data_IF_941165011414
#
_entry.id   IF_941165011414
#
_cell.length_a   1.000
_cell.length_b   1.000
_cell.length_c   1.000
_cell.angle_alpha   90.00
_cell.angle_beta   90.00
_cell.angle_gamma   90.00
#
_symmetry.space_group_name_H-M   'P 1'
#
loop_
_entity.id
_entity.type
_entity.pdbx_description
1 polymer ?
#
# COMPACT_ATOMS: atom_id res chain seq x y z
N UNK A 1 20.08 27.94 0.05
CA UNK A 1 19.39 26.43 1.06
C UNK A 1 20.09 25.65 -0.21
N UNK A 2 20.99 24.59 1.28
CA UNK A 2 21.88 23.60 0.44
C UNK A 2 20.71 22.34 0.43
N UNK A 3 20.33 21.62 -1.02
CA UNK A 3 19.57 20.23 -0.75
C UNK A 3 20.27 18.95 -0.84
N UNK A 4 20.14 18.05 0.48
CA UNK A 4 21.06 17.14 1.07
C UNK A 4 20.04 15.82 0.41
N UNK A 5 20.33 15.07 -0.34
CA UNK A 5 19.71 13.69 -0.67
C UNK A 5 20.58 12.84 -0.44
N UNK A 6 20.05 12.00 0.31
CA UNK A 6 20.82 10.29 0.72
C UNK A 6 20.03 9.20 0.79
N UNK A 7 20.07 8.10 0.77
CA UNK A 7 19.51 6.85 0.52
C UNK A 7 18.79 6.26 2.44
N UNK A 8 18.06 6.45 2.88
CA UNK A 8 17.79 5.89 4.16
C UNK A 8 16.72 4.70 4.41
N UNK A 9 17.57 3.63 5.33
CA UNK A 9 16.65 2.04 5.78
C UNK A 9 15.93 2.59 6.62
N UNK A 10 14.63 2.38 6.79
CA UNK A 10 13.64 2.55 7.66
C UNK A 10 13.60 0.87 8.54
N UNK A 11 13.56 1.53 9.55
CA UNK A 11 13.66 0.64 10.85
C UNK A 11 12.45 0.14 11.80
N UNK A 12 11.82 1.42 11.80
CA UNK A 12 10.50 1.43 12.17
C UNK A 12 9.26 2.29 12.21
N UNK A 13 8.33 2.18 11.90
CA UNK A 13 7.07 3.48 11.81
C UNK A 13 6.25 3.58 13.02
N UNK A 14 5.54 4.96 13.36
CA UNK A 14 4.59 5.00 13.93
C UNK A 14 3.96 6.19 13.53
N UNK A 15 2.30 6.47 13.82
CA UNK A 15 1.62 7.27 13.61
C UNK A 15 1.58 8.25 15.36
N UNK A 16 2.09 9.82 14.39
CA UNK A 16 1.96 10.68 15.57
C UNK A 16 2.16 12.19 15.23
N UNK A 17 2.55 13.03 15.87
CA UNK A 17 2.85 14.65 15.41
C UNK A 17 4.67 14.61 15.17
N UNK A 18 4.86 14.91 14.21
CA UNK A 18 6.05 15.42 13.82
C UNK A 18 6.67 17.00 14.03
N UNK A 19 7.55 17.49 14.12
CA UNK A 19 8.18 18.76 14.22
C UNK A 19 7.88 19.60 12.92
N UNK A 20 6.85 20.71 12.97
CA UNK A 20 6.66 21.23 11.43
C UNK A 20 5.54 20.91 10.85
N UNK A 21 4.58 20.10 11.23
CA UNK A 21 3.59 19.44 10.89
C UNK A 21 2.47 20.91 10.88
N UNK A 22 1.75 20.50 9.60
CA UNK A 22 0.82 21.57 9.11
C UNK A 22 -0.50 21.32 9.97
N UNK A 23 -1.23 20.20 9.96
CA UNK A 23 -2.42 19.74 10.63
C UNK A 23 -2.21 18.19 10.74
N UNK A 24 -2.61 17.59 12.25
CA UNK A 24 -2.83 16.36 11.82
C UNK A 24 -2.14 15.15 12.25
N UNK A 25 -2.01 14.18 12.44
CA UNK A 25 -0.94 13.19 12.82
C UNK A 25 -0.24 12.85 11.41
N UNK A 26 0.87 11.82 11.19
CA UNK A 26 1.41 11.80 10.14
C UNK A 26 2.08 10.52 10.16
N UNK A 27 2.46 9.77 9.52
CA UNK A 27 3.96 8.70 9.40
C UNK A 27 4.84 8.76 9.46
N UNK A 28 5.56 8.54 11.16
CA UNK A 28 7.01 9.24 10.95
C UNK A 28 7.86 7.85 11.16
N UNK A 29 8.27 7.83 10.27
CA UNK A 29 9.84 7.12 10.00
C UNK A 29 10.83 6.97 10.86
N UNK A 30 11.42 5.91 11.85
CA UNK A 30 12.80 6.04 12.47
C UNK A 30 13.74 5.24 11.24
N UNK A 31 14.55 5.59 11.28
CA UNK A 31 16.03 4.72 10.48
C UNK A 31 17.10 4.94 10.28
N UNK A 32 18.26 4.63 9.70
CA UNK A 32 19.89 4.68 9.63
C UNK A 32 19.93 5.15 8.62
N UNK A 33 20.81 6.46 8.51
CA UNK A 33 21.62 7.19 7.16
C UNK A 33 23.19 6.12 6.71
N UNK A 34 23.39 5.84 6.00
CA UNK A 34 25.05 5.46 6.20
C UNK A 34 26.02 5.48 7.48
N UNK A 35 26.11 4.72 7.86
CA UNK A 35 26.75 5.08 9.25
C UNK A 35 25.64 4.81 10.49
N UNK A 36 24.73 4.16 11.04
CA UNK A 36 24.74 4.10 12.65
C UNK A 36 24.02 5.10 13.66
N UNK A 37 23.90 6.29 12.58
CA UNK A 37 22.44 7.36 13.61
C UNK A 37 21.46 7.09 13.20
N UNK A 38 20.60 6.51 14.27
CA UNK A 38 18.98 6.89 14.34
C UNK A 38 18.98 8.41 13.85
N UNK A 39 17.93 8.65 12.75
CA UNK A 39 17.36 9.90 12.49
C UNK A 39 15.72 9.71 12.50
N UNK A 40 14.69 11.18 12.53
CA UNK A 40 13.65 10.40 11.95
C UNK A 40 13.12 11.23 10.72
N UNK A 41 12.13 10.94 10.14
CA UNK A 41 11.77 11.12 8.99
C UNK A 41 10.02 11.11 9.10
N UNK A 42 9.43 11.91 8.36
CA UNK A 42 8.06 11.85 7.77
C UNK A 42 7.75 11.43 7.09
N UNK A 43 6.86 10.38 6.11
CA UNK A 43 6.29 9.49 5.11
C UNK A 43 5.47 9.99 4.55
N UNK A 44 6.00 10.59 3.10
CA UNK A 44 5.05 11.68 2.33
C UNK A 44 4.38 10.60 1.31
N UNK A 45 3.38 9.68 1.01
CA UNK A 45 2.68 9.17 0.15
C UNK A 45 1.30 10.01 -0.49
N UNK A 46 1.32 9.65 -1.65
CA UNK A 46 0.56 10.20 -2.56
C UNK A 46 -1.10 9.93 -1.79
N UNK A 47 -1.45 11.68 -2.20
CA UNK A 47 -3.24 11.38 -1.39
C UNK A 47 -4.43 10.20 -2.13
N UNK A 48 -4.70 9.37 -1.46
CA UNK A 48 -5.18 7.81 -1.71
C UNK A 48 -4.23 6.83 -1.92
N UNK A 49 -3.15 7.27 -1.71
CA UNK A 49 -2.33 6.08 -1.69
C UNK A 49 -1.20 6.19 -0.10
N UNK A 50 -1.97 6.24 1.10
CA UNK A 50 -1.34 6.02 2.24
C UNK A 50 -1.00 4.98 2.63
N UNK A 51 0.33 4.26 2.25
CA UNK A 51 1.36 3.25 2.84
C UNK A 51 2.02 3.23 4.22
N UNK A 52 1.87 3.04 5.18
CA UNK A 52 2.49 2.37 6.48
C UNK A 52 3.92 1.82 5.98
N UNK A 53 4.41 1.70 5.89
CA UNK A 53 5.95 1.07 5.11
C UNK A 53 5.97 -0.10 6.53
N UNK A 54 6.59 -1.06 6.36
CA UNK A 54 7.19 -2.50 7.49
C UNK A 54 8.45 -1.73 7.71
N UNK A 55 9.01 -1.99 8.61
CA UNK A 55 10.33 -1.78 9.15
C UNK A 55 11.41 -2.63 8.06
N UNK A 56 12.75 -1.67 7.96
CA UNK A 56 13.08 -2.78 7.29
C UNK A 56 13.15 -1.79 5.19
N UNK A 57 12.56 -1.68 4.93
CA UNK A 57 12.25 -0.77 3.90
C UNK A 57 13.10 0.40 3.54
N UNK A 58 13.68 0.33 1.86
CA UNK A 58 14.59 2.05 1.99
C UNK A 58 13.77 2.86 1.22
N UNK A 59 14.16 4.40 1.62
CA UNK A 59 13.24 5.25 1.31
C UNK A 59 14.29 6.43 0.96
N UNK A 60 13.98 7.60 -0.11
CA UNK A 60 14.80 8.56 -0.08
C UNK A 60 14.20 9.75 0.40
N UNK A 61 14.94 10.22 1.51
CA UNK A 61 14.97 11.16 1.89
C UNK A 61 15.36 12.61 1.73
N UNK A 62 14.75 13.28 1.93
CA UNK A 62 14.82 15.24 1.46
C UNK A 62 14.84 15.71 2.92
N UNK A 63 15.82 16.67 3.10
CA UNK A 63 15.76 17.18 4.15
C UNK A 63 16.08 19.14 3.58
N UNK A 64 14.51 19.57 4.43
CA UNK A 64 14.64 21.34 4.05
C UNK A 64 14.25 21.93 5.32
N UNK A 65 15.76 22.48 5.85
CA UNK A 65 15.85 22.74 7.30
C UNK A 65 15.81 22.29 7.98
N UNK A 66 14.88 22.12 9.09
CA UNK A 66 14.94 21.07 10.17
C UNK A 66 13.98 19.83 9.64
N UNK A 67 12.91 19.85 8.87
CA UNK A 67 12.43 19.40 8.15
C UNK A 67 12.69 18.17 7.25
N UNK A 68 12.15 16.53 7.80
CA UNK A 68 13.35 15.86 6.75
C UNK A 68 11.96 14.91 6.57
N UNK A 69 11.70 15.00 5.39
CA UNK A 69 10.76 14.42 4.33
C UNK A 69 11.19 12.34 3.91
N UNK A 70 10.55 11.71 3.37
CA UNK A 70 10.74 10.58 2.71
C UNK A 70 9.93 10.61 1.76
N UNK A 71 10.22 10.80 0.23
CA UNK A 71 9.10 10.61 -0.79
C UNK A 71 9.47 9.32 -1.17
N UNK A 72 8.51 8.47 -1.08
CA UNK A 72 8.38 6.72 -1.80
C UNK A 72 9.45 5.99 -0.91
N UNK A 73 8.79 5.05 -0.78
CA UNK A 73 9.27 3.66 -0.33
C UNK A 73 9.48 2.83 -1.00
N UNK A 74 10.47 2.27 -1.42
CA UNK A 74 11.14 0.78 -2.33
C UNK A 74 10.62 -0.20 -1.63
N UNK A 75 9.87 -1.32 -1.40
CA UNK A 75 9.45 -2.85 -1.07
C UNK A 75 10.32 -3.98 -2.13
N UNK A 76 11.59 -4.38 -1.93
CA UNK A 76 12.09 -5.34 -2.67
C UNK A 76 11.65 -6.70 -2.35
N UNK A 77 11.21 -6.93 -1.58
CA UNK A 77 10.41 -8.54 -1.41
C UNK A 77 9.02 -8.62 -2.25
N UNK A 78 8.36 -7.12 -2.64
CA UNK A 78 7.08 -7.01 -3.61
C UNK A 78 7.59 -7.25 -4.89
N UNK A 79 7.22 -8.37 -5.56
CA UNK A 79 7.58 -8.07 -7.29
C UNK A 79 6.60 -7.51 -7.90
N UNK A 80 7.66 -6.68 -8.62
CA UNK A 80 6.94 -5.25 -9.32
C UNK A 80 6.24 -5.52 -10.37
N UNK A 81 5.42 -4.79 -10.91
CA UNK A 81 4.29 -5.52 -12.00
C UNK A 81 5.48 -6.22 -13.31
N UNK A 82 4.66 -6.77 -14.15
CA UNK A 82 5.53 -7.72 -14.61
C UNK A 82 5.66 -6.79 -16.30
N UNK A 83 4.59 -6.38 -16.78
CA UNK A 83 4.22 -5.77 -17.77
C UNK A 83 4.03 -4.34 -18.28
N UNK A 84 5.15 -3.36 -19.03
CA UNK A 84 4.91 -1.92 -19.05
C UNK A 84 3.50 -1.33 -19.07
N UNK A 85 3.38 -0.28 -18.13
CA UNK A 85 1.83 0.41 -18.04
C UNK A 85 1.20 -0.36 -16.93
N UNK A 86 1.69 -1.44 -16.35
CA UNK A 86 0.71 -2.12 -14.88
C UNK A 86 0.99 -0.83 -14.11
N UNK A 87 -0.09 -0.81 -13.47
CA UNK A 87 0.55 -0.50 -11.83
C UNK A 87 -0.22 -1.22 -10.85
N UNK A 88 0.11 -1.75 -9.59
CA UNK A 88 0.30 -2.71 -8.80
C UNK A 88 -0.33 -1.54 -7.34
N UNK A 89 -1.22 -2.02 -6.53
CA UNK A 89 -1.50 -1.77 -5.45
C UNK A 89 -1.45 -3.07 -4.73
N UNK A 90 -0.65 -2.87 -3.24
CA UNK A 90 -0.84 -4.21 -2.71
C UNK A 90 -0.23 -3.99 -0.63
N UNK A 91 -1.00 -4.95 -0.16
CA UNK A 91 -0.52 -4.65 1.26
C UNK A 91 1.02 -5.94 1.53
N UNK A 92 1.41 -5.52 2.67
CA UNK A 92 2.63 -6.44 2.95
C UNK A 92 2.01 -6.77 4.57
N UNK A 93 2.86 -7.73 5.07
CA UNK A 93 2.36 -8.64 6.37
C UNK A 93 4.15 -7.41 7.22
N UNK A 94 4.29 -7.63 8.66
CA UNK A 94 5.24 -6.85 9.30
C UNK A 94 6.62 -7.45 9.10
N UNK A 95 6.98 -8.36 7.45
CA UNK A 95 8.03 -8.40 7.14
C UNK A 95 8.53 -7.84 6.17
N UNK A 96 7.54 -7.53 5.74
CA UNK A 96 7.19 -7.26 3.94
C UNK A 96 6.95 -7.58 3.06
N UNK A 97 6.69 -9.21 3.27
CA UNK A 97 5.97 -9.94 2.77
C UNK A 97 4.61 -9.47 1.36
N UNK A 98 4.45 -9.48 0.71
CA UNK A 98 3.14 -9.37 0.12
C UNK A 98 1.63 -10.16 0.37
N UNK A 99 1.05 -9.67 0.65
CA UNK A 99 -0.50 -10.02 1.04
C UNK A 99 -2.01 -10.55 0.64
N UNK A 100 -1.82 -9.08 0.04
CA UNK A 100 -2.84 -8.74 -1.08
C UNK A 100 -2.34 -7.73 -2.47
N UNK A 101 -3.54 -7.94 -3.03
CA UNK A 101 -2.85 -7.02 -4.29
C UNK A 101 -3.94 -6.75 -5.16
N UNK A 102 -4.09 -5.87 -6.02
CA UNK A 102 -4.34 -5.31 -7.32
C UNK A 102 -3.48 -4.51 -8.28
N UNK A 103 -4.18 -5.48 -9.18
CA UNK A 103 -3.08 -4.79 -10.54
C UNK A 103 -3.94 -4.67 -11.36
N UNK A 104 -4.04 -3.39 -12.18
CA UNK A 104 -4.07 -2.54 -13.08
C UNK A 104 -3.44 -3.11 -14.38
N UNK A 105 -4.03 -3.68 -14.85
CA UNK A 105 -3.33 -4.45 -16.56
C UNK A 105 -3.46 -3.44 -17.59
N UNK A 106 -2.64 -3.33 -18.50
CA UNK A 106 -2.58 -2.21 -19.87
C UNK A 106 -3.45 -2.72 -20.64
N UNK A 107 -4.19 -3.39 -20.65
CA UNK A 107 -5.54 -4.12 -21.54
C UNK A 107 -7.18 -3.55 -20.63
N UNK A 108 -6.92 -3.07 -19.65
CA UNK A 108 -7.82 -2.11 -19.28
C UNK A 108 -8.38 -3.07 -18.21
N UNK A 109 -8.18 -4.44 -17.77
CA UNK A 109 -8.66 -5.36 -16.72
C UNK A 109 -7.99 -4.72 -15.20
N UNK A 110 -8.29 -5.51 -14.34
CA UNK A 110 -7.88 -5.61 -13.24
C UNK A 110 -8.17 -7.07 -12.44
N UNK A 111 -6.47 -7.57 -11.75
CA UNK A 111 -6.28 -8.37 -11.42
C UNK A 111 -6.64 -7.98 -9.64
N UNK A 112 -7.45 -9.11 -9.08
CA UNK A 112 -7.30 -8.55 -7.47
C UNK A 112 -6.67 -10.31 -7.16
N UNK A 113 -5.65 -10.31 -6.13
CA UNK A 113 -5.39 -11.28 -5.24
C UNK A 113 -4.78 -12.57 -6.13
N UNK A 114 -4.08 -12.35 -7.17
CA UNK A 114 -3.92 -13.31 -8.56
C UNK A 114 -4.97 -14.23 -8.98
N UNK A 115 -4.94 -15.66 -8.57
CA UNK A 115 -5.70 -16.64 -9.39
C UNK A 115 -6.65 -16.88 -8.30
N UNK A 116 -6.59 -16.62 -6.88
CA UNK A 116 -7.31 -17.16 -6.10
C UNK A 116 -8.76 -16.25 -6.15
N UNK A 117 -9.65 -16.81 -5.89
CA UNK A 117 -10.95 -16.39 -6.10
C UNK A 117 -11.44 -15.64 -4.67
N UNK A 118 -11.33 -14.49 -4.34
CA UNK A 118 -11.88 -13.78 -3.17
C UNK A 118 -12.83 -12.81 -3.82
N UNK A 119 -12.79 -12.89 -4.87
CA UNK A 119 -14.18 -11.60 -5.63
C UNK A 119 -14.81 -12.41 -6.57
N UNK A 120 -15.87 -12.13 -6.34
CA UNK A 120 -17.19 -12.55 -7.77
C UNK A 120 -17.20 -11.30 -8.67
N UNK A 121 -17.03 -11.43 -10.11
CA UNK A 121 -18.03 -10.63 -10.58
C UNK A 121 -18.91 -10.15 -10.17
N UNK A 122 -19.50 -9.09 -10.36
CA UNK A 122 -20.95 -8.70 -9.93
C UNK A 122 -22.08 -9.70 -10.93
N UNK A 123 -22.07 -9.79 -12.48
CA UNK A 123 -22.28 -10.88 -12.98
C UNK A 123 -22.53 -12.15 -12.34
N UNK A 124 -21.49 -12.65 -12.06
CA UNK A 124 -21.74 -14.15 -11.69
C UNK A 124 -22.22 -13.46 -10.08
N UNK A 125 -21.89 -12.90 -9.47
CA UNK A 125 -22.57 -12.99 -8.05
C UNK A 125 -24.55 -13.03 -8.33
N UNK A 126 -24.74 -12.13 -9.21
CA UNK A 126 -26.33 -11.61 -9.70
C UNK A 126 -26.81 -12.79 -10.60
N UNK A 127 -26.51 -13.93 -10.41
CA UNK A 127 -26.80 -15.29 -11.22
C UNK A 127 -26.90 -16.04 -10.17
N UNK A 128 -25.70 -16.01 -9.52
CA UNK A 128 -26.18 -16.71 -8.21
C UNK A 128 -27.25 -16.54 -7.42
N UNK A 129 -27.51 -15.21 -6.86
CA UNK A 129 -28.66 -14.63 -6.50
C UNK A 129 -29.91 -14.59 -7.14
N UNK A 130 -30.03 -14.64 -8.71
CA UNK A 130 -30.97 -14.73 -9.37
C UNK A 130 -31.53 -16.34 -9.27
N UNK A 131 -30.58 -17.06 -9.06
CA UNK A 131 -31.12 -18.52 -9.16
C UNK A 131 -31.46 -18.78 -7.27
N UNK A 132 -30.68 -18.22 -6.49
CA UNK A 132 -31.66 -18.51 -5.09
C UNK A 132 -33.15 -18.02 -4.70
N UNK A 133 -33.48 -16.70 -5.70
CA UNK A 133 -34.70 -16.42 -5.46
C UNK A 133 -35.44 -16.97 -6.08
N UNK A 134 -35.21 -17.66 -7.51
CA UNK A 134 -35.95 -18.71 -8.06
C UNK A 134 -36.30 -19.74 -7.09
N UNK A 135 -35.26 -20.35 -6.55
CA UNK A 135 -35.43 -21.69 -5.74
C UNK A 135 -36.21 -21.01 -4.27
N UNK A 136 -36.22 -20.07 -3.80
CA UNK A 136 -36.90 -19.63 -2.79
C UNK A 136 -38.30 -19.49 -3.49
N UNK A 137 -38.64 -18.71 -4.22
CA UNK A 137 -40.08 -19.11 -4.91
C UNK A 137 -40.44 -20.24 -5.02
N UNK A 138 -40.19 -21.08 -5.35
CA UNK A 138 -40.08 -22.62 -5.90
C UNK A 138 -40.78 -23.58 -4.59
N UNK A 139 -39.94 -23.14 -3.71
CA UNK A 139 -39.98 -23.25 -2.51
C UNK A 139 -41.49 -23.22 -1.58
N UNK A 140 -41.77 -21.94 -1.61
CA UNK A 140 -42.75 -21.12 -1.05
C UNK A 140 -44.06 -21.78 -1.90
N UNK A 141 -44.04 -22.43 -3.06
CA UNK A 141 -45.03 -23.00 -3.78
C UNK A 141 -45.91 -24.41 -3.62
N UNK A 142 -44.66 -24.90 -2.78
CA UNK A 142 -44.72 -26.19 -2.44
C UNK A 142 -44.74 -26.34 -1.05
N UNK A 143 -45.14 -25.90 -0.07
CA UNK A 143 -45.44 -25.12 1.29
C UNK A 143 -46.91 -24.97 1.42
#
# INVERSE_FOLDING_TARGET
>A
MKLFANIFKITSTKQGAYPGDIEGDSIIATGEASASKGETAQVYGMPGFIANPPAGIKGVRFRIGSLDIIIGALNYQVPLPADPGETKVYSTDADGAEQATAILKPDGTMEINGNADFAVAFNDLKSGFDTLKSDFNTFLTHV
#
